data_IF_794217920743
#
_entry.id   IF_794217920743
#
_cell.length_a   1.000
_cell.length_b   1.000
_cell.length_c   1.000
_cell.angle_alpha   90.00
_cell.angle_beta   90.00
_cell.angle_gamma   90.00
#
_symmetry.space_group_name_H-M   'P 1'
#
loop_
_entity.id
_entity.type
_entity.pdbx_description
1 polymer ?
#
# COMPACT_ATOMS: atom_id res chain seq x y z
N UNK A 1 1.19 -33.63 -18.53
CA UNK A 1 1.77 -32.29 -17.96
C UNK A 1 1.16 -31.17 -17.64
N UNK A 2 0.68 -31.02 -16.55
CA UNK A 2 -0.07 -29.94 -15.96
C UNK A 2 0.80 -28.39 -16.07
N UNK A 3 0.21 -27.83 -16.53
CA UNK A 3 1.53 -26.40 -16.74
C UNK A 3 1.40 -25.84 -15.31
N UNK A 4 2.47 -25.19 -14.99
CA UNK A 4 2.72 -24.84 -13.46
C UNK A 4 1.59 -23.67 -13.13
N UNK A 5 1.28 -23.09 -14.34
CA UNK A 5 0.64 -22.11 -14.09
C UNK A 5 -0.96 -22.20 -13.70
N UNK A 6 -1.59 -23.77 -13.85
CA UNK A 6 -2.90 -23.73 -12.62
C UNK A 6 -2.96 -23.55 -11.38
N UNK A 7 -1.98 -23.66 -10.70
CA UNK A 7 -2.13 -23.16 -9.39
C UNK A 7 -1.85 -21.80 -8.92
N UNK A 8 -1.17 -20.71 -9.62
CA UNK A 8 -1.34 -19.41 -9.96
C UNK A 8 -2.38 -18.95 -10.08
N UNK A 9 -3.25 -19.52 -10.85
CA UNK A 9 -4.47 -19.07 -11.37
C UNK A 9 -5.70 -19.25 -10.50
N UNK A 10 -5.43 -20.99 -10.48
CA UNK A 10 -6.97 -21.37 -9.66
C UNK A 10 -6.93 -20.20 -7.94
N UNK A 11 -5.46 -20.16 -7.36
CA UNK A 11 -5.20 -19.03 -6.14
C UNK A 11 -5.39 -17.83 -6.80
N UNK A 12 -5.31 -17.37 -7.99
CA UNK A 12 -5.62 -15.67 -7.90
C UNK A 12 -7.46 -15.03 -7.28
N UNK A 13 -7.99 -16.32 -7.73
CA UNK A 13 -9.44 -15.53 -7.44
C UNK A 13 -9.68 -15.72 -5.43
N UNK A 14 -8.82 -16.71 -5.22
CA UNK A 14 -8.98 -17.08 -3.45
C UNK A 14 -8.42 -16.42 -2.69
N UNK A 15 -6.90 -15.83 -3.23
CA UNK A 15 -6.01 -14.95 -2.29
C UNK A 15 -5.79 -13.90 -3.03
N UNK A 16 -6.76 -13.09 -3.27
CA UNK A 16 -7.50 -11.90 -3.09
C UNK A 16 -9.05 -11.71 -3.14
N UNK A 17 -9.86 -13.00 -2.81
CA UNK A 17 -11.05 -12.90 -1.85
C UNK A 17 -11.71 -12.06 -0.57
N UNK A 18 -9.90 -12.62 0.05
CA UNK A 18 -10.05 -12.01 1.64
C UNK A 18 -8.36 -11.44 1.42
N UNK A 19 -8.46 -10.18 1.52
CA UNK A 19 -7.44 -9.64 1.69
C UNK A 19 -6.25 -10.15 2.73
N UNK A 20 -6.20 -11.16 2.97
CA UNK A 20 -5.52 -11.66 4.23
C UNK A 20 -4.80 -13.02 4.12
N UNK A 21 -3.19 -13.05 4.51
CA UNK A 21 -2.81 -14.59 4.54
C UNK A 21 -2.55 -15.13 5.55
N UNK A 22 -2.62 -16.40 6.42
CA UNK A 22 -2.23 -16.80 7.90
C UNK A 22 -2.71 -15.68 8.96
N UNK A 23 -4.40 -15.73 8.36
CA UNK A 23 -4.55 -14.28 9.58
C UNK A 23 -3.88 -13.10 9.89
N UNK A 24 -2.75 -12.20 8.86
CA UNK A 24 -2.15 -11.45 8.56
C UNK A 24 -2.94 -10.18 7.12
N UNK A 25 -3.39 -9.79 7.42
CA UNK A 25 -3.88 -8.62 6.88
C UNK A 25 -3.11 -7.98 5.42
N UNK A 26 -3.46 -8.21 4.28
CA UNK A 26 -2.45 -7.81 3.20
C UNK A 26 -3.35 -6.36 2.73
N UNK A 27 -2.30 -5.64 2.50
CA UNK A 27 -2.91 -3.84 2.01
C UNK A 27 -2.20 -3.82 0.75
N UNK A 28 -2.58 -3.64 -0.33
CA UNK A 28 -2.26 -3.57 -1.68
C UNK A 28 -2.05 -1.92 -1.90
N UNK A 29 -0.64 -1.36 -2.14
CA UNK A 29 -0.36 -0.26 -2.56
C UNK A 29 0.37 0.13 -3.50
N UNK A 30 -0.21 1.40 -4.63
CA UNK A 30 0.58 1.60 -5.76
C UNK A 30 2.40 1.99 -5.38
N UNK A 31 2.22 2.38 -4.06
CA UNK A 31 3.40 2.77 -3.63
C UNK A 31 4.24 1.76 -2.91
N UNK A 32 4.25 0.75 -3.22
CA UNK A 32 5.29 -0.54 -2.95
C UNK A 32 5.14 -0.58 -4.66
N UNK A 33 6.62 -0.96 -4.68
CA UNK A 33 6.94 -1.41 -6.06
C UNK A 33 7.30 -3.12 -6.07
N UNK A 34 6.73 -3.47 -7.60
CA UNK A 34 6.45 -4.53 -8.07
C UNK A 34 7.85 -5.57 -7.48
N UNK A 35 7.77 -6.26 -6.96
CA UNK A 35 8.09 -7.40 -6.45
C UNK A 35 9.19 -7.40 -4.92
N UNK A 36 8.37 -6.35 -4.77
CA UNK A 36 8.59 -5.71 -3.01
C UNK A 36 7.65 -6.25 -2.28
N UNK A 37 7.82 -6.65 -1.69
CA UNK A 37 7.25 -6.53 -0.38
C UNK A 37 7.36 -6.35 1.21
N UNK A 38 6.84 -5.34 2.25
CA UNK A 38 6.78 -5.38 3.34
C UNK A 38 5.87 -5.94 4.40
N UNK A 39 6.29 -6.57 5.41
CA UNK A 39 5.94 -7.27 6.77
C UNK A 39 6.20 -6.63 7.87
N UNK A 40 4.73 -5.60 7.90
CA UNK A 40 4.60 -5.03 9.69
C UNK A 40 3.71 -5.00 10.49
N UNK A 41 4.26 -5.00 11.66
CA UNK A 41 3.20 -5.49 12.70
C UNK A 41 3.13 -4.03 13.26
N UNK A 42 2.12 -3.49 12.84
CA UNK A 42 1.59 -2.23 12.83
C UNK A 42 1.21 -1.67 14.30
N UNK A 43 0.87 -2.48 15.87
CA UNK A 43 0.58 -2.30 16.56
C UNK A 43 2.09 -2.01 17.27
N UNK A 44 2.94 -2.52 17.31
CA UNK A 44 4.07 -2.31 17.20
C UNK A 44 5.31 -1.37 16.74
N UNK A 45 5.36 -0.89 15.30
CA UNK A 45 5.65 -0.05 14.31
C UNK A 45 5.90 1.26 14.94
N UNK A 46 4.63 1.25 15.34
CA UNK A 46 4.74 2.96 15.04
C UNK A 46 2.90 3.34 15.00
N UNK A 47 3.11 4.98 15.77
CA UNK A 47 1.59 5.60 15.39
C UNK A 47 1.21 6.91 14.66
N UNK A 48 0.40 6.98 13.85
CA UNK A 48 0.42 7.91 12.92
C UNK A 48 -0.48 8.95 13.60
N UNK A 49 0.07 10.53 13.94
CA UNK A 49 -0.50 11.23 14.79
C UNK A 49 -0.91 12.42 13.64
N UNK A 50 -2.66 12.72 13.61
CA UNK A 50 -3.04 13.29 12.88
C UNK A 50 -2.99 14.50 13.53
N UNK A 51 -2.20 16.15 12.58
CA UNK A 51 -2.55 16.81 13.27
C UNK A 51 -4.07 17.89 12.39
N UNK A 52 -4.15 17.66 11.45
CA UNK A 52 -4.96 17.95 10.74
C UNK A 52 -5.99 17.28 9.80
N UNK A 53 -7.17 17.14 10.36
CA UNK A 53 -7.87 16.07 9.30
C UNK A 53 -7.88 16.45 8.07
N UNK A 54 -8.10 15.67 6.59
CA UNK A 54 -8.40 15.87 5.47
C UNK A 54 -9.22 17.05 5.42
N UNK A 55 -8.94 18.02 4.64
CA UNK A 55 -9.72 19.37 4.39
C UNK A 55 -9.61 20.12 3.10
N UNK A 56 -10.61 20.40 2.59
CA UNK A 56 -11.09 20.66 1.54
C UNK A 56 -11.50 22.44 1.32
N UNK A 57 -10.73 22.79 0.63
CA UNK A 57 -11.00 24.62 0.48
C UNK A 57 -11.42 24.67 -1.14
N UNK A 58 -12.46 25.32 -1.36
CA UNK A 58 -12.71 25.47 -2.91
C UNK A 58 -12.85 27.31 -2.76
N UNK A 59 -11.72 27.50 -3.48
CA UNK A 59 -11.43 29.48 -3.96
C UNK A 59 -13.10 29.78 -4.89
N UNK A 60 -13.55 30.72 -4.72
CA UNK A 60 -14.55 31.23 -5.94
C UNK A 60 -13.73 32.23 -6.16
N UNK A 61 -13.29 32.55 -7.38
CA UNK A 61 -13.09 33.84 -7.85
C UNK A 61 -10.88 34.22 -7.54
N UNK A 62 -10.03 33.99 -8.34
CA UNK A 62 -9.19 34.03 -8.54
C UNK A 62 -8.90 34.51 -10.19
N UNK A 63 -7.60 35.12 -10.95
CA UNK A 63 -7.08 35.58 -11.70
C UNK A 63 -6.10 34.38 -12.14
N UNK A 64 -6.21 33.31 -11.70
CA UNK A 64 -5.41 32.01 -11.93
C UNK A 64 -6.03 31.05 -12.91
N UNK A 65 -6.86 31.32 -13.38
CA UNK A 65 -7.38 29.98 -14.06
C UNK A 65 -8.58 31.27 -15.16
N UNK A 66 -8.96 30.21 -15.64
CA UNK A 66 -10.09 31.10 -17.06
C UNK A 66 -11.57 31.22 -16.06
N UNK A 67 -12.23 31.99 -16.50
CA UNK A 67 -13.98 32.54 -16.23
C UNK A 67 -14.49 31.12 -15.77
N UNK A 68 -15.07 31.15 -15.05
CA UNK A 68 -15.77 29.90 -14.42
C UNK A 68 -15.20 28.60 -13.74
N UNK A 69 -13.88 28.67 -13.93
CA UNK A 69 -13.20 27.62 -13.30
C UNK A 69 -12.94 27.86 -11.65
N UNK A 70 -13.06 26.61 -11.02
CA UNK A 70 -12.92 26.41 -9.43
C UNK A 70 -11.45 26.00 -9.00
N UNK A 71 -10.72 26.65 -7.99
CA UNK A 71 -9.50 26.13 -7.32
C UNK A 71 -9.96 24.98 -6.13
N UNK A 72 -9.84 23.86 -6.19
CA UNK A 72 -9.56 23.00 -4.96
C UNK A 72 -8.71 22.57 -4.09
N UNK A 73 -8.24 22.91 -3.10
CA UNK A 73 -6.88 22.74 -2.62
C UNK A 73 -7.58 21.60 -0.98
N UNK A 74 -6.67 20.06 -1.54
CA UNK A 74 -7.14 18.71 -0.36
C UNK A 74 -6.11 19.02 0.12
N UNK A 75 -5.92 19.48 1.93
CA UNK A 75 -5.06 19.26 2.99
C UNK A 75 -4.87 18.21 3.92
N UNK A 76 -4.17 17.53 4.12
CA UNK A 76 -4.34 16.54 5.36
C UNK A 76 -2.52 16.69 6.31
N UNK A 77 -2.71 16.93 7.19
CA UNK A 77 -1.36 17.22 8.06
C UNK A 77 -1.26 16.18 9.28
N UNK A 78 0.12 15.41 9.25
CA UNK A 78 0.51 15.00 10.43
C UNK A 78 1.58 14.36 10.30
N UNK A 79 2.05 13.16 11.29
CA UNK A 79 3.34 12.66 11.16
C UNK A 79 3.20 11.24 11.91
N UNK A 80 4.29 10.16 11.21
CA UNK A 80 4.35 9.01 11.82
C UNK A 80 5.49 9.05 12.41
N UNK A 81 5.37 8.55 13.98
CA UNK A 81 6.00 8.18 15.14
C UNK A 81 6.63 6.68 15.32
N UNK A 82 8.10 6.35 14.86
CA UNK A 82 8.30 4.72 14.87
C UNK A 82 8.62 4.61 16.13
N UNK A 83 8.18 3.68 16.99
CA UNK A 83 8.60 3.31 17.99
C UNK A 83 9.39 1.94 17.92
N UNK A 84 9.43 1.04 17.05
CA UNK A 84 10.12 0.07 16.91
C UNK A 84 10.11 -0.39 15.05
N UNK A 85 11.58 -0.12 14.95
CA UNK A 85 12.28 -0.24 13.54
C UNK A 85 12.05 -1.60 13.37
N UNK A 86 12.36 -3.02 14.22
CA UNK A 86 12.74 -4.38 14.00
C UNK A 86 10.91 -4.83 14.08
N UNK A 87 10.15 -4.17 14.02
CA UNK A 87 8.63 -4.48 14.12
C UNK A 87 8.07 -4.44 12.14
N UNK A 88 9.40 -3.72 11.48
CA UNK A 88 9.30 -4.30 10.27
C UNK A 88 10.74 -4.59 9.13
N UNK A 89 9.93 -5.47 8.11
CA UNK A 89 10.84 -5.98 7.47
C UNK A 89 10.30 -5.99 6.05
N UNK A 90 11.25 -5.48 5.28
CA UNK A 90 11.01 -5.19 3.66
C UNK A 90 12.29 -6.40 3.13
N UNK A 91 11.11 -7.40 2.36
CA UNK A 91 11.86 -8.26 1.04
C UNK A 91 12.05 -7.42 -0.17
N UNK A 92 12.32 -8.32 -1.21
CA UNK A 92 12.19 -8.65 -2.33
C UNK A 92 12.27 -9.93 -2.97
N UNK A 93 11.19 -10.11 -4.11
CA UNK A 93 10.98 -12.02 -4.60
C UNK A 93 12.20 -12.09 -5.59
N UNK A 94 12.68 -12.93 -5.29
CA UNK A 94 13.83 -13.48 -6.25
C UNK A 94 13.15 -13.42 -7.71
N UNK A 95 13.95 -13.19 -8.41
CA UNK A 95 13.62 -13.23 -10.04
C UNK A 95 14.43 -14.63 -10.56
N UNK A 96 14.95 -15.34 -10.08
CA UNK A 96 15.81 -16.97 -10.42
C UNK A 96 14.92 -17.70 -9.97
N UNK A 97 14.28 -18.05 -10.92
CA UNK A 97 13.60 -19.61 -11.34
C UNK A 97 13.75 -20.23 -10.49
N UNK A 98 15.19 -20.64 -10.96
CA UNK A 98 15.20 -22.10 -10.07
C UNK A 98 15.26 -21.93 -8.74
N UNK A 99 15.08 -21.16 -7.41
CA UNK A 99 15.70 -20.84 -6.27
C UNK A 99 13.49 -20.98 -5.93
N UNK A 100 12.63 -20.90 -7.04
CA UNK A 100 11.36 -21.12 -6.53
C UNK A 100 10.42 -22.30 -6.74
N UNK A 101 11.30 -23.06 -7.69
CA UNK A 101 10.89 -24.63 -7.55
C UNK A 101 11.44 -25.58 -6.22
N UNK A 102 12.10 -25.28 -5.58
CA UNK A 102 13.19 -26.00 -4.52
C UNK A 102 12.29 -25.85 -3.24
N UNK A 103 11.82 -25.00 -2.64
CA UNK A 103 10.73 -24.47 -2.23
C UNK A 103 9.50 -25.49 -1.43
#
# INVERSE_FOLDING_TARGET
>A
KSTANEYLNANRNELFGSNSLNGVQIGVSPAVSSGVCHIVDTQRYGSFYNRQQVSVQIGYDGTDFSEGQRTAICVQRGSLVVFDTAAAVSATFSNAKTALETA
#
